data_IF_397134080046
#
_entry.id   IF_397134080046
#
_cell.length_a   1.000
_cell.length_b   1.000
_cell.length_c   1.000
_cell.angle_alpha   90.00
_cell.angle_beta   90.00
_cell.angle_gamma   90.00
#
_symmetry.space_group_name_H-M   'P 1'
#
loop_
_entity.id
_entity.type
_entity.pdbx_description
1 polymer ?
#
# COMPACT_ATOMS: atom_id res chain seq x y z
N UNK A 1 -9.33 -0.46 -6.58
CA UNK A 1 -8.46 -0.21 -7.69
C UNK A 1 -7.62 -1.66 -6.92
N UNK A 2 -7.36 -2.49 -7.19
CA UNK A 2 -6.19 -3.72 -6.54
C UNK A 2 -4.63 -3.52 -6.14
N UNK A 3 -4.44 -3.18 -5.18
CA UNK A 3 -3.21 -3.70 -4.85
C UNK A 3 -2.42 -4.71 -5.14
N UNK A 4 -1.66 -4.83 -6.19
CA UNK A 4 -0.89 -5.89 -7.07
C UNK A 4 0.29 -6.71 -6.53
N UNK A 5 0.61 -7.42 -5.72
CA UNK A 5 1.71 -8.04 -5.23
C UNK A 5 2.87 -8.26 -5.96
N UNK A 6 3.84 -7.72 -5.46
CA UNK A 6 5.16 -7.66 -6.61
C UNK A 6 5.78 -8.37 -7.57
N UNK A 7 5.64 -9.50 -7.37
CA UNK A 7 5.74 -10.88 -8.76
C UNK A 7 4.32 -10.83 -9.28
N UNK A 8 2.83 -10.16 -8.92
CA UNK A 8 2.13 -10.05 -9.81
C UNK A 8 2.48 -8.62 -10.93
N UNK A 9 3.03 -7.42 -10.43
CA UNK A 9 3.01 -6.30 -11.13
C UNK A 9 3.84 -7.15 -12.39
N UNK A 10 5.80 -7.60 -12.08
CA UNK A 10 6.61 -8.21 -12.80
C UNK A 10 6.12 -9.10 -14.23
N UNK A 11 5.25 -9.77 -13.50
CA UNK A 11 4.47 -11.18 -14.63
C UNK A 11 3.70 -9.81 -15.42
N UNK A 12 3.18 -9.05 -15.29
CA UNK A 12 2.21 -8.31 -15.74
C UNK A 12 3.48 -7.71 -17.11
N UNK A 13 3.83 -6.81 -16.49
CA UNK A 13 4.72 -6.20 -17.64
C UNK A 13 5.82 -6.97 -18.31
N UNK A 14 6.07 -8.14 -18.15
CA UNK A 14 6.70 -9.61 -19.05
C UNK A 14 5.82 -10.05 -19.75
N UNK A 15 4.90 -10.16 -18.79
CA UNK A 15 4.15 -10.49 -20.35
C UNK A 15 3.02 -9.48 -21.67
N UNK A 16 3.71 -8.05 -21.32
CA UNK A 16 2.85 -7.06 -22.10
C UNK A 16 4.33 -7.39 -23.44
N UNK A 17 4.85 -7.99 -23.04
CA UNK A 17 6.72 -7.83 -23.85
C UNK A 17 7.71 -6.74 -23.21
N UNK A 18 7.09 -6.79 -22.62
CA UNK A 18 8.61 -5.39 -21.51
C UNK A 18 9.15 -6.31 -20.74
N UNK A 19 10.78 -5.86 -20.89
CA UNK A 19 11.90 -6.02 -20.37
C UNK A 19 11.79 -5.23 -19.09
N UNK A 20 12.17 -5.83 -17.35
CA UNK A 20 12.32 -4.81 -16.59
C UNK A 20 13.50 -4.69 -16.24
N UNK A 21 14.00 -3.33 -16.15
CA UNK A 21 14.93 -3.32 -16.25
C UNK A 21 15.79 -2.80 -14.99
N UNK A 22 15.04 -2.22 -13.99
CA UNK A 22 14.80 -2.22 -12.67
C UNK A 22 13.36 -2.01 -11.84
N UNK A 23 13.56 -2.73 -10.39
CA UNK A 23 12.57 -2.62 -9.47
C UNK A 23 13.62 -1.96 -8.21
N UNK A 24 12.33 -1.14 -7.70
CA UNK A 24 12.46 -0.38 -6.31
C UNK A 24 11.50 -0.50 -5.57
N UNK A 25 11.61 -1.04 -4.24
CA UNK A 25 10.65 -1.07 -3.28
C UNK A 25 11.00 -0.11 -2.33
N UNK A 26 9.87 0.41 -2.40
CA UNK A 26 10.00 1.82 -0.63
C UNK A 26 8.70 1.04 -0.10
N UNK A 27 9.18 1.74 1.68
CA UNK A 27 7.74 2.09 2.42
C UNK A 27 7.25 3.78 2.49
N UNK A 28 6.39 4.08 2.92
CA UNK A 28 5.44 5.19 2.76
C UNK A 28 5.34 4.93 4.24
N UNK A 29 5.16 5.57 5.38
CA UNK A 29 4.25 5.91 6.63
C UNK A 29 3.10 6.97 6.21
N UNK A 30 1.82 6.48 6.30
CA UNK A 30 1.03 7.25 6.15
C UNK A 30 0.20 7.18 8.16
N UNK A 31 -0.19 9.12 8.23
CA UNK A 31 -1.64 8.85 8.92
C UNK A 31 -2.32 8.76 8.59
N UNK A 32 -3.19 7.91 9.18
CA UNK A 32 -4.95 7.63 9.05
C UNK A 32 -5.51 8.43 9.18
N UNK A 33 -5.60 9.70 9.47
CA UNK A 33 -6.76 10.56 9.84
C UNK A 33 -6.50 11.65 8.36
N UNK A 34 -4.65 12.22 7.95
CA UNK A 34 -4.83 12.64 6.89
C UNK A 34 -5.19 11.81 5.60
N UNK A 35 -5.09 10.21 5.41
CA UNK A 35 -4.98 9.48 4.40
C UNK A 35 -6.77 9.37 4.52
N UNK A 36 -7.36 9.13 5.67
CA UNK A 36 -8.74 9.18 5.00
C UNK A 36 -9.64 10.63 4.87
N UNK A 37 -8.70 11.26 5.27
CA UNK A 37 -9.09 13.32 4.42
C UNK A 37 -9.22 13.26 3.05
N UNK A 38 -7.48 13.21 2.61
CA UNK A 38 -7.16 13.16 1.37
C UNK A 38 -8.06 12.27 0.23
N UNK A 39 -8.26 11.02 0.57
CA UNK A 39 -8.94 10.15 0.05
C UNK A 39 -11.16 10.95 0.04
N UNK A 40 -11.24 11.60 0.77
CA UNK A 40 -12.31 12.31 1.28
C UNK A 40 -12.75 10.79 1.53
N UNK A 41 -12.62 10.09 1.79
CA UNK A 41 -13.48 8.67 2.51
C UNK A 41 -15.00 8.93 3.17
N UNK A 42 -16.26 8.47 2.79
CA UNK A 42 -17.79 8.88 3.96
C UNK A 42 -17.51 8.70 5.25
N UNK A 43 -17.87 9.23 6.13
CA UNK A 43 -17.37 8.95 7.49
C UNK A 43 -17.84 7.17 7.89
N UNK A 44 -18.80 6.71 7.32
CA UNK A 44 -18.86 4.96 7.71
C UNK A 44 -18.11 4.34 6.92
N UNK A 45 -17.09 5.03 6.07
CA UNK A 45 -16.09 3.70 5.46
C UNK A 45 -15.01 4.26 6.07
N UNK A 46 -14.65 5.05 6.85
CA UNK A 46 -14.01 6.04 7.63
C UNK A 46 -13.63 5.19 9.25
N UNK A 47 -15.06 4.96 9.90
CA UNK A 47 -15.20 4.27 11.00
C UNK A 47 -15.04 2.73 10.86
N UNK A 48 -15.20 2.10 9.49
CA UNK A 48 -15.02 0.38 9.28
C UNK A 48 -13.57 0.73 9.02
N UNK A 49 -12.87 1.49 8.28
CA UNK A 49 -11.27 1.55 7.87
C UNK A 49 -10.68 1.26 9.22
N UNK A 50 -10.98 2.68 10.40
CA UNK A 50 -10.15 2.63 11.64
C UNK A 50 -10.38 1.21 12.48
N UNK A 51 -11.40 0.43 12.51
CA UNK A 51 -11.44 -0.77 13.08
C UNK A 51 -10.90 -1.87 12.47
N UNK A 52 -10.83 -1.69 11.17
CA UNK A 52 -9.71 -2.96 10.28
C UNK A 52 -8.28 -2.67 10.83
N UNK A 53 -7.99 -1.21 10.70
CA UNK A 53 -6.36 -0.94 11.30
C UNK A 53 -5.82 -1.52 12.65
N UNK A 54 -7.09 -0.81 13.64
CA UNK A 54 -7.08 -1.57 14.68
C UNK A 54 -6.71 -2.70 15.05
N UNK A 55 -7.76 -3.56 14.48
CA UNK A 55 -7.45 -4.64 14.81
C UNK A 55 -6.11 -5.25 14.24
N UNK A 56 -5.57 -5.05 12.78
CA UNK A 56 -4.71 -5.18 12.31
C UNK A 56 -3.35 -5.28 13.05
N UNK A 57 -3.50 -3.79 13.76
CA UNK A 57 -2.56 -3.68 15.13
C UNK A 57 -1.87 -4.29 16.06
N UNK A 58 -3.54 -5.48 16.29
CA UNK A 58 -3.08 -6.30 17.28
C UNK A 58 -3.08 -7.81 17.01
N UNK A 59 -3.74 -8.19 15.75
CA UNK A 59 -3.33 -8.89 15.29
C UNK A 59 -2.32 -10.07 14.16
N UNK A 60 -1.75 -8.81 13.55
CA UNK A 60 -1.14 -8.58 12.35
C UNK A 60 -1.24 -9.28 10.74
N UNK A 61 -2.72 -8.42 10.56
CA UNK A 61 -3.20 -9.64 9.53
C UNK A 61 -2.95 -8.87 8.40
N UNK A 62 -2.28 -7.75 8.16
CA UNK A 62 -1.81 -6.69 6.69
C UNK A 62 -0.42 -7.34 6.42
N UNK A 63 0.31 -7.29 7.54
CA UNK A 63 2.02 -6.70 7.64
C UNK A 63 2.17 -5.73 7.64
N UNK A 64 1.34 -4.58 7.33
CA UNK A 64 1.69 -3.33 7.48
C UNK A 64 1.85 -2.74 8.55
N UNK A 65 1.47 -3.49 9.72
CA UNK A 65 2.05 -3.05 11.49
C UNK A 65 1.49 -1.48 12.10
N UNK A 66 0.36 -1.77 11.53
CA UNK A 66 0.16 -0.12 12.39
C UNK A 66 0.58 0.27 13.68
N UNK A 67 0.70 1.55 14.20
CA UNK A 67 1.43 2.05 15.42
C UNK A 67 0.91 3.05 15.43
N UNK A 68 1.14 3.65 17.29
CA UNK A 68 0.75 4.74 17.36
C UNK A 68 1.86 5.74 17.52
N UNK A 69 2.13 6.63 16.94
CA UNK A 69 2.80 8.16 17.21
C UNK A 69 2.90 9.16 17.58
N UNK A 70 3.45 9.70 18.77
CA UNK A 70 2.30 11.75 19.05
C UNK A 70 1.33 11.04 19.55
N UNK A 71 0.21 10.12 19.62
CA UNK A 71 -0.75 9.94 20.13
C UNK A 71 -1.78 9.68 18.63
N UNK A 72 -0.80 9.40 17.40
CA UNK A 72 -1.31 9.69 16.04
C UNK A 72 -1.69 7.80 16.05
N UNK A 73 -2.26 7.80 14.55
CA UNK A 73 -2.44 6.20 14.71
C UNK A 73 -1.98 6.26 12.73
N UNK A 74 -0.87 5.59 13.06
CA UNK A 74 -0.04 5.59 11.28
C UNK A 74 0.01 4.07 10.72
N UNK A 75 0.96 3.84 10.04
CA UNK A 75 0.84 2.49 9.43
C UNK A 75 1.89 2.30 8.13
N UNK A 76 2.31 1.44 7.73
CA UNK A 76 3.60 1.55 6.66
C UNK A 76 3.31 0.88 5.13
N UNK A 77 2.65 1.46 4.35
CA UNK A 77 2.26 1.19 3.07
C UNK A 77 3.81 0.45 2.47
N UNK A 78 3.79 -0.15 1.56
CA UNK A 78 4.82 -1.15 0.82
C UNK A 78 4.31 0.13 -0.75
N UNK A 79 5.51 0.10 -1.23
CA UNK A 79 5.17 0.87 -2.46
C UNK A 79 6.02 0.16 -3.66
N UNK A 80 6.12 -0.13 -4.50
CA UNK A 80 7.08 -0.40 -5.91
C UNK A 80 6.92 -0.03 -6.99
N UNK A 81 8.19 0.54 -7.85
CA UNK A 81 8.39 1.25 -8.76
C UNK A 81 9.03 0.25 -9.70
N UNK A 82 8.60 -0.32 -10.69
CA UNK A 82 9.50 -0.61 -12.10
C UNK A 82 9.10 0.03 -13.23
N UNK A 83 10.60 -0.36 -13.65
CA UNK A 83 11.58 0.56 -14.91
C UNK A 83 11.39 -0.38 -15.87
N UNK A 84 10.95 -0.16 -17.65
CA UNK A 84 10.99 -1.51 -18.07
C UNK A 84 10.76 -0.76 -19.41
N UNK A 85 11.28 -1.33 -20.58
CA UNK A 85 11.81 -1.12 -22.02
C UNK A 85 10.67 -2.32 -22.59
N UNK A 86 10.27 -1.67 -23.96
CA UNK A 86 10.25 -3.21 -24.85
C UNK A 86 11.03 -3.90 -25.16
N UNK A 87 11.01 -5.12 -25.37
CA UNK A 87 11.79 -6.47 -26.01
C UNK A 87 11.71 -6.14 -27.50
N UNK A 88 13.02 -5.81 -28.51
CA UNK A 88 12.80 -5.22 -29.30
C UNK A 88 12.99 -6.65 -30.10
#
# INVERSE_FOLDING_TARGET
MRALPLSELIELLANCGLEITNVQTDTLVQNFDDWIDTAQTPNQKAAKAREMIKRDEREDLSGTRPFYQDGELGFVQQTAIAVSRPIS
#
